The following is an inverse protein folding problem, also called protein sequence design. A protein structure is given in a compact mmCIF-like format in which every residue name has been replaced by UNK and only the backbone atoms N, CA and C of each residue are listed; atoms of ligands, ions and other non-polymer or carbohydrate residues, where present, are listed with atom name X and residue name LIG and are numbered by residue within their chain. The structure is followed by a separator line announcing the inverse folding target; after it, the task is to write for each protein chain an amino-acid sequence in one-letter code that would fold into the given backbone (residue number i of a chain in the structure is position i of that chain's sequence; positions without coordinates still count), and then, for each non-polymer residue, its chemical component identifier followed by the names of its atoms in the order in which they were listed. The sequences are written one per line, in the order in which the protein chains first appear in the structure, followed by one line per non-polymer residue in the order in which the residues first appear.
data_IF_533021143902
#
_entry.id   IF_533021143902
#
_cell.length_a   1.000
_cell.length_b   1.000
_cell.length_c   1.000
_cell.angle_alpha   90.00
_cell.angle_beta   90.00
_cell.angle_gamma   90.00
#
_symmetry.space_group_name_H-M   'P 1'
#
loop_
_entity.id
_entity.type
_entity.pdbx_description
1 polymer ?
#
# COMPACT_ATOMS: atom_id res chain seq x y z
N UNK A 1 18.26 -57.63 -7.05
CA UNK A 1 19.19 -56.34 -7.48
C UNK A 1 18.37 -55.19 -7.23
N UNK A 2 18.87 -54.29 -6.39
CA UNK A 2 18.30 -53.11 -5.45
C UNK A 2 18.58 -51.92 -6.74
N UNK A 3 18.15 -51.36 -7.21
CA UNK A 3 18.32 -49.95 -8.09
C UNK A 3 18.30 -49.09 -7.25
N UNK A 4 19.42 -48.45 -6.44
CA UNK A 4 19.76 -47.35 -5.52
C UNK A 4 19.78 -46.36 -7.02
N UNK A 5 18.36 -45.61 -7.13
CA UNK A 5 18.49 -44.00 -7.71
C UNK A 5 18.89 -43.18 -6.79
N UNK A 6 20.69 -42.84 -6.53
CA UNK A 6 21.03 -41.50 -6.06
C UNK A 6 20.67 -40.31 -7.08
N UNK A 7 19.64 -39.50 -6.06
CA UNK A 7 19.18 -38.51 -6.61
C UNK A 7 20.78 -37.66 -6.48
N UNK A 8 20.74 -36.64 -8.11
CA UNK A 8 22.09 -35.83 -8.25
C UNK A 8 21.79 -34.64 -7.32
N UNK A 9 22.86 -34.39 -6.20
CA UNK A 9 22.72 -32.88 -5.81
C UNK A 9 22.79 -31.92 -6.30
N UNK A 10 21.33 -31.25 -6.24
CA UNK A 10 21.13 -30.09 -6.82
C UNK A 10 22.45 -28.76 -6.74
N UNK A 11 22.64 -28.44 -7.80
CA UNK A 11 23.70 -27.19 -7.63
C UNK A 11 23.01 -26.04 -6.81
N UNK A 12 23.86 -25.25 -6.57
CA UNK A 12 23.42 -24.07 -5.39
C UNK A 12 22.44 -22.90 -6.58
N UNK A 13 22.18 -22.84 -7.70
CA UNK A 13 21.41 -22.15 -8.40
C UNK A 13 19.99 -22.46 -8.96
N UNK A 14 20.10 -24.44 -8.54
CA UNK A 14 18.85 -25.02 -8.86
C UNK A 14 18.11 -25.14 -7.71
N UNK A 15 18.83 -25.20 -6.46
CA UNK A 15 18.43 -25.22 -5.23
C UNK A 15 18.15 -24.08 -4.74
N UNK A 16 18.20 -23.02 -5.67
CA UNK A 16 17.54 -21.11 -5.15
C UNK A 16 16.45 -21.43 -6.19
N UNK A 17 16.51 -21.98 -6.74
CA UNK A 17 15.06 -22.00 -7.73
C UNK A 17 14.09 -22.73 -7.34
N UNK A 18 14.34 -23.99 -6.48
CA UNK A 18 13.71 -24.60 -6.27
C UNK A 18 12.85 -23.98 -4.94
N UNK A 19 13.82 -23.26 -3.82
CA UNK A 19 12.93 -22.60 -2.65
C UNK A 19 12.37 -21.25 -3.23
N UNK A 20 12.53 -20.67 -3.96
CA UNK A 20 12.03 -19.95 -5.00
C UNK A 20 10.28 -20.06 -5.55
N UNK A 21 10.28 -21.66 -6.16
CA UNK A 21 9.35 -22.01 -6.47
C UNK A 21 8.57 -22.35 -5.40
N UNK A 22 8.81 -23.39 -4.02
CA UNK A 22 8.00 -23.48 -3.05
C UNK A 22 7.87 -22.22 -2.21
N UNK A 23 8.21 -21.10 -2.17
CA UNK A 23 7.83 -19.40 -2.05
C UNK A 23 6.83 -19.24 -2.43
N UNK A 24 6.76 -19.32 -3.80
CA UNK A 24 6.07 -18.93 -4.62
C UNK A 24 4.44 -19.71 -4.64
N UNK A 25 4.45 -21.17 -4.64
CA UNK A 25 3.09 -22.17 -4.23
C UNK A 25 2.85 -21.50 -2.51
N UNK A 26 3.23 -21.21 -1.74
CA UNK A 26 2.87 -20.74 -0.71
C UNK A 26 2.30 -19.30 -0.43
N UNK A 27 2.47 -18.58 -1.58
CA UNK A 27 1.76 -17.87 -1.66
C UNK A 27 0.41 -17.93 -2.48
N UNK A 28 0.81 -18.49 -3.44
CA UNK A 28 -0.37 -19.09 -4.23
C UNK A 28 -1.59 -19.57 -3.81
N UNK A 29 -1.25 -20.38 -2.41
CA UNK A 29 -1.83 -20.75 -1.82
C UNK A 29 -2.67 -20.36 -1.08
N UNK A 30 -2.09 -19.28 -0.27
CA UNK A 30 -2.34 -18.16 0.60
C UNK A 30 -3.52 -17.35 -0.18
N UNK A 31 -2.52 -16.82 -1.24
CA UNK A 31 -4.05 -16.15 -2.03
C UNK A 31 -5.19 -16.68 -2.58
N UNK A 32 -5.29 -18.54 -2.59
CA UNK A 32 -6.02 -19.20 -3.16
C UNK A 32 -6.81 -19.45 -2.19
N UNK A 33 -6.66 -19.42 -0.83
CA UNK A 33 -7.27 -19.67 0.73
C UNK A 33 -8.03 -18.57 0.94
N UNK A 34 -7.31 -16.65 1.00
CA UNK A 34 -7.94 -15.64 0.54
C UNK A 34 -9.19 -15.39 -0.13
N UNK A 35 -8.92 -16.12 -1.45
CA UNK A 35 -10.30 -16.23 -2.90
C UNK A 35 -10.94 -17.11 -2.42
N UNK A 36 -11.03 -17.96 -1.62
CA UNK A 36 -12.25 -18.88 -1.03
C UNK A 36 -12.65 -18.11 0.05
N UNK A 37 -12.38 -17.73 0.98
CA UNK A 37 -12.82 -17.55 1.74
C UNK A 37 -13.37 -15.89 1.30
N UNK A 38 -13.08 -15.07 0.44
CA UNK A 38 -13.58 -14.27 -0.44
C UNK A 38 -14.51 -14.70 -1.15
N UNK A 39 -14.22 -15.65 -1.81
CA UNK A 39 -15.54 -16.74 -2.45
C UNK A 39 -16.98 -16.49 -1.36
N UNK A 40 -16.86 -17.18 -0.28
CA UNK A 40 -17.68 -17.50 0.72
C UNK A 40 -18.56 -16.22 0.86
N UNK A 41 -17.77 -14.91 0.92
CA UNK A 41 -18.87 -13.48 0.91
C UNK A 41 -19.37 -13.56 -0.34
N UNK A 42 -18.68 -13.64 -1.59
CA UNK A 42 -20.05 -13.39 -2.91
C UNK A 42 -21.24 -14.32 -3.25
N UNK A 43 -21.02 -14.91 -2.24
CA UNK A 43 -22.20 -16.60 -2.46
C UNK A 43 -23.42 -16.15 -1.43
N UNK A 44 -22.99 -15.33 -0.37
CA UNK A 44 -23.65 -15.11 0.18
C UNK A 44 -25.44 -14.45 0.11
N UNK A 45 -26.76 -14.99 0.20
CA UNK A 45 -28.07 -15.45 -0.47
C UNK A 45 -28.49 -14.20 -0.08
N UNK A 46 -29.52 -13.79 -1.44
CA UNK A 46 -30.11 -12.78 -0.97
C UNK A 46 -30.93 -12.51 0.37
N UNK A 47 -31.49 -13.23 0.87
CA UNK A 47 -32.24 -13.81 1.84
C UNK A 47 -31.30 -13.26 3.06
N UNK A 48 -30.07 -13.85 3.01
CA UNK A 48 -28.52 -13.46 4.44
C UNK A 48 -28.14 -12.35 3.99
N UNK A 49 -28.59 -11.16 3.03
CA UNK A 49 -28.16 -10.36 3.21
C UNK A 49 -29.17 -9.33 3.28
N UNK A 50 -30.24 -9.40 2.59
CA UNK A 50 -31.56 -8.81 3.24
C UNK A 50 -31.57 -8.54 5.16
N UNK A 51 -31.57 -9.66 5.54
CA UNK A 51 -31.45 -9.89 7.24
C UNK A 51 -30.16 -9.02 7.76
N UNK A 52 -28.94 -8.99 7.07
CA UNK A 52 -28.12 -8.37 7.53
C UNK A 52 -28.03 -6.79 7.86
N UNK A 53 -28.75 -6.14 6.42
CA UNK A 53 -29.01 -5.18 6.11
C UNK A 53 -30.02 -4.33 7.19
N UNK A 54 -31.36 -5.35 7.12
CA UNK A 54 -32.08 -5.10 7.81
C UNK A 54 -31.54 -4.85 9.76
N UNK A 55 -31.24 -5.93 10.16
CA UNK A 55 -30.06 -5.93 11.32
C UNK A 55 -29.25 -4.35 11.76
N UNK A 56 -28.79 -3.41 10.95
CA UNK A 56 -28.24 -2.40 11.04
C UNK A 56 -29.54 -1.33 10.53
N UNK A 57 -29.67 -1.31 9.17
CA UNK A 57 -30.46 0.09 8.89
C UNK A 57 -31.66 0.02 9.50
N UNK A 58 -32.45 -0.88 10.69
CA UNK A 58 -33.67 -0.66 11.22
C UNK A 58 -33.43 -0.93 12.74
N UNK A 59 -32.20 -0.42 13.23
CA UNK A 59 -31.43 -0.38 14.38
C UNK A 59 -32.29 0.53 15.03
N UNK A 60 -31.88 1.78 13.90
CA UNK A 60 -32.48 3.03 14.38
C UNK A 60 -33.97 3.49 14.42
N UNK A 61 -34.91 3.19 14.93
CA UNK A 61 -36.24 3.80 15.24
C UNK A 61 -36.47 4.56 14.24
N UNK A 62 -35.94 5.85 14.30
CA UNK A 62 -35.75 6.84 13.45
C UNK A 62 -35.77 6.55 11.32
N UNK A 63 -35.50 5.39 11.31
CA UNK A 63 -35.32 4.85 9.60
C UNK A 63 -36.40 4.19 9.41
N UNK A 64 -37.36 4.14 8.37
CA UNK A 64 -38.52 3.37 7.76
C UNK A 64 -37.45 2.62 6.88
N UNK A 65 -38.79 1.89 6.36
CA UNK A 65 -38.83 0.20 5.39
C UNK A 65 -38.13 1.40 3.88
N UNK A 66 -37.44 0.12 3.52
CA UNK A 66 -37.07 0.42 2.04
C UNK A 66 -38.93 0.34 1.11
N UNK A 67 -39.20 1.40 0.13
CA UNK A 67 -40.65 1.43 -0.06
C UNK A 67 -40.54 1.81 -1.50
N UNK A 68 -41.09 1.14 -2.15
CA UNK A 68 -41.33 1.10 -3.34
C UNK A 68 -41.96 2.79 -3.96
N UNK A 69 -41.00 3.36 -4.95
CA UNK A 69 -41.75 4.63 -5.59
C UNK A 69 -42.82 4.49 -6.20
N UNK A 70 -43.68 4.92 -6.67
CA UNK A 70 -44.51 5.49 -7.72
C UNK A 70 -44.21 5.02 -9.14
N UNK A 71 -43.05 5.13 -9.29
CA UNK A 71 -42.36 5.40 -10.58
C UNK A 71 -41.85 3.61 -11.07
N UNK A 72 -42.33 2.74 -9.62
CA UNK A 72 -41.71 1.51 -9.72
C UNK A 72 -40.37 1.01 -9.35
N UNK A 73 -39.47 2.32 -8.98
CA UNK A 73 -38.08 1.80 -8.11
C UNK A 73 -38.46 1.74 -6.77
N UNK A 74 -37.25 1.20 -6.05
CA UNK A 74 -37.02 1.24 -4.69
C UNK A 74 -36.12 2.27 -4.02
N UNK A 75 -36.84 2.83 -2.82
CA UNK A 75 -35.69 3.60 -2.76
C UNK A 75 -35.43 3.15 -0.88
N UNK A 76 -34.10 3.84 -0.83
CA UNK A 76 -33.48 3.99 1.42
C UNK A 76 -33.43 5.18 2.00
N UNK A 77 -33.91 5.40 2.95
CA UNK A 77 -33.67 6.65 3.37
C UNK A 77 -32.32 7.44 3.75
N UNK A 78 -31.06 6.76 4.59
CA UNK A 78 -30.46 6.64 4.98
C UNK A 78 -29.34 5.96 5.22
N UNK A 79 -28.54 4.97 4.24
CA UNK A 79 -28.57 6.07 3.44
C UNK A 79 -29.34 6.29 2.45
N UNK A 80 -29.22 7.48 1.30
CA UNK A 80 -29.90 7.29 0.42
C UNK A 80 -29.87 7.10 -0.53
N UNK A 81 -30.65 5.54 -0.71
CA UNK A 81 -30.38 4.50 -2.40
C UNK A 81 -31.74 4.78 -2.88
N UNK A 82 -31.26 4.86 -4.56
CA UNK A 82 -32.66 4.60 -5.61
C UNK A 82 -31.71 3.23 -6.39
N UNK A 83 -32.80 2.43 -6.52
CA UNK A 83 -32.62 0.74 -7.67
C UNK A 83 -33.83 0.81 -8.23
N UNK A 84 -33.82 -0.26 -9.41
CA UNK A 84 -34.76 -0.46 -10.10
C UNK A 84 -35.77 -1.63 -9.56
N UNK A 85 -35.48 -2.59 -8.01
CA UNK A 85 -35.54 -3.76 -7.53
C UNK A 85 -34.93 -3.44 -6.54
N UNK A 86 -35.82 -4.31 -5.11
CA UNK A 86 -35.47 -4.34 -3.55
C UNK A 86 -34.38 -5.03 -3.40
N UNK A 87 -34.01 -5.93 -4.56
CA UNK A 87 -32.61 -6.74 -4.85
C UNK A 87 -31.50 -5.73 -5.07
N UNK A 88 -31.57 -5.32 -5.87
CA UNK A 88 -30.46 -4.12 -5.74
C UNK A 88 -29.99 -3.15 -4.67
N UNK A 89 -31.08 -2.59 -4.51
CA UNK A 89 -31.26 -1.80 -3.10
C UNK A 89 -30.68 -2.46 -1.90
N UNK A 90 -30.99 -3.78 -1.42
CA UNK A 90 -30.57 -4.70 -0.46
C UNK A 90 -28.96 -4.78 -1.11
N UNK A 91 -28.39 -4.86 -1.89
CA UNK A 91 -27.21 -5.05 -2.62
C UNK A 91 -26.81 -3.67 -1.60
N UNK A 92 -26.72 -2.76 -3.09
CA UNK A 92 -26.11 -1.22 -2.33
C UNK A 92 -25.89 -0.59 -1.17
N UNK A 93 -27.26 -1.32 -0.26
CA UNK A 93 -27.24 -1.09 1.36
C UNK A 93 -26.07 -2.15 2.04
N UNK A 94 -26.08 -4.01 1.77
CA UNK A 94 -25.07 -4.50 1.93
C UNK A 94 -23.78 -4.28 1.76
N UNK A 95 -23.45 -3.14 0.48
CA UNK A 95 -21.97 -2.94 -0.25
C UNK A 95 -21.62 -1.82 0.87
N UNK A 96 -22.65 -1.18 1.06
CA UNK A 96 -22.39 0.16 2.15
C UNK A 96 -21.99 -0.65 3.43
N UNK A 97 -23.13 -1.28 4.05
CA UNK A 97 -22.46 -1.48 5.50
C UNK A 97 -21.38 -2.68 5.14
N UNK A 98 -21.35 -3.24 4.59
CA UNK A 98 -20.22 -4.40 4.89
C UNK A 98 -18.96 -4.64 4.21
N UNK A 99 -19.11 -3.79 3.00
CA UNK A 99 -18.32 -4.02 1.73
C UNK A 99 -17.45 -2.52 1.42
N UNK A 100 -17.62 -1.65 2.30
CA UNK A 100 -16.85 -0.29 2.27
C UNK A 100 -16.06 0.04 3.76
N UNK A 101 -15.56 -0.86 4.47
CA UNK A 101 -14.55 -0.64 5.28
C UNK A 101 -13.33 0.03 5.08
N UNK A 102 -12.57 0.98 5.43
CA UNK A 102 -11.30 1.64 4.94
C UNK A 102 -10.07 0.36 4.85
N UNK A 103 -10.25 -0.57 5.30
CA UNK A 103 -9.89 -1.99 4.95
C UNK A 103 -10.01 -2.31 3.78
N UNK A 104 -11.34 -2.41 3.17
CA UNK A 104 -11.52 -2.91 1.85
C UNK A 104 -11.60 -2.07 0.64
N UNK A 105 -11.58 -0.54 0.94
CA UNK A 105 -10.92 -0.14 0.19
C UNK A 105 -9.11 0.10 -0.35
N UNK A 106 -8.89 -0.25 0.73
CA UNK A 106 -7.30 -0.26 0.85
C UNK A 106 -6.67 -1.36 -0.02
N UNK A 107 -7.39 -2.51 0.06
CA UNK A 107 -7.29 -4.11 -0.87
C UNK A 107 -7.55 -3.47 -1.83
N UNK A 108 -8.76 -2.92 -2.91
CA UNK A 108 -8.83 -2.51 -3.70
C UNK A 108 -7.94 -1.75 -4.25
N UNK A 109 -7.65 -0.42 -3.35
CA UNK A 109 -6.60 0.42 -3.87
C UNK A 109 -5.29 -0.11 -4.28
N UNK A 110 -5.08 -0.95 -4.03
CA UNK A 110 -3.15 -1.52 -3.92
C UNK A 110 -3.85 -2.73 -4.73
N UNK A 111 -4.82 -3.46 -5.60
CA UNK A 111 -5.17 -4.33 -6.72
C UNK A 111 -5.14 -3.15 -7.80
N UNK A 112 -5.64 -2.26 -7.91
CA UNK A 112 -5.96 -0.92 -8.31
C UNK A 112 -4.15 -0.81 -8.86
N UNK A 113 -3.55 -0.32 -8.23
CA UNK A 113 -1.92 0.18 -8.03
C UNK A 113 -1.27 -0.98 -9.25
N UNK A 114 -1.49 -2.45 -8.56
CA UNK A 114 -0.45 -3.34 -8.83
C UNK A 114 -1.56 -3.62 -10.40
N UNK A 115 -2.24 -3.90 -10.66
CA UNK A 115 -3.13 -3.60 -12.38
C UNK A 115 -2.55 -2.69 -13.31
N UNK A 116 -2.20 -1.85 -12.73
CA UNK A 116 -2.56 -0.28 -13.64
C UNK A 116 -0.82 0.17 -13.75
N UNK A 117 0.14 -0.86 -13.09
CA UNK A 117 1.26 -0.76 -13.11
C UNK A 117 1.57 0.96 -13.20
N UNK A 118 1.36 1.55 -12.46
CA UNK A 118 1.63 3.22 -12.72
C UNK A 118 2.81 3.81 -11.21
N UNK A 119 2.85 3.08 -10.37
CA UNK A 119 3.79 2.73 -9.73
C UNK A 119 4.84 1.46 -9.58
N UNK A 120 6.27 1.72 -9.58
CA UNK A 120 7.11 0.34 -9.21
C UNK A 120 6.26 -0.34 -8.41
N UNK A 121 6.67 -1.77 -8.54
CA UNK A 121 6.48 -2.88 -6.90
C UNK A 121 6.88 -2.70 -5.43
N UNK A 122 8.34 -1.97 -5.67
CA UNK A 122 8.91 -1.83 -4.65
C UNK A 122 8.34 -0.47 -3.83
N UNK A 123 7.27 0.12 -4.59
CA UNK A 123 6.50 1.42 -3.99
C UNK A 123 4.85 1.13 -3.23
N UNK A 124 4.90 0.12 -4.50
CA UNK A 124 3.52 -1.12 -3.59
C UNK A 124 3.50 -1.41 -2.57
N UNK A 125 4.89 -2.24 -1.96
CA UNK A 125 4.96 -2.88 -1.09
C UNK A 125 5.39 -2.06 0.02
N UNK A 126 5.84 -0.99 0.22
CA UNK A 126 6.57 -0.13 1.14
C UNK A 126 5.50 0.09 1.05
N UNK A 127 4.22 0.44 0.85
CA UNK A 127 2.81 1.51 1.20
C UNK A 127 2.17 0.23 2.15
N UNK A 128 2.29 -1.09 1.21
CA UNK A 128 1.94 -2.75 2.01
C UNK A 128 2.28 -2.72 3.63
N UNK A 129 3.60 -2.16 4.04
CA UNK A 129 4.34 -1.82 5.18
C UNK A 129 4.31 -1.10 6.00
N UNK A 130 3.71 -0.13 5.21
CA UNK A 130 3.16 1.11 6.00
C UNK A 130 1.37 1.15 7.10
N UNK A 131 0.54 0.17 5.47
CA UNK A 131 -0.65 0.12 6.47
C UNK A 131 -0.35 -0.92 7.48
N UNK A 132 0.53 -2.51 7.01
CA UNK A 132 0.30 -3.35 8.00
C UNK A 132 0.85 -2.58 9.31
N UNK A 133 1.76 -1.75 9.47
CA UNK A 133 2.90 -1.52 10.56
C UNK A 133 1.98 -0.50 11.38
N UNK A 134 0.68 0.46 10.74
CA UNK A 134 0.63 1.50 11.45
C UNK A 134 -1.39 1.95 11.11
N UNK A 135 -2.01 1.12 10.32
CA UNK A 135 -3.00 1.29 10.00
C UNK A 135 -4.18 0.49 9.87
N UNK A 136 -3.72 -1.09 10.10
CA UNK A 136 -4.40 -2.34 10.19
C UNK A 136 -4.91 -2.57 11.24
N UNK A 137 -4.60 -2.43 12.40
CA UNK A 137 -4.89 -2.90 13.57
C UNK A 137 -5.79 -1.70 14.20
N UNK A 138 -6.14 -1.00 13.67
CA UNK A 138 -6.65 0.56 14.17
C UNK A 138 -8.07 0.30 13.88
N UNK A 139 -9.01 0.95 14.96
CA UNK A 139 -10.26 0.90 15.23
C UNK A 139 -10.37 1.52 13.46
N UNK A 140 -9.76 2.91 13.23
CA UNK A 140 -9.86 3.32 11.82
C UNK A 140 -10.22 2.76 10.76
N UNK A 141 -9.32 1.45 10.30
CA UNK A 141 -9.40 0.61 9.68
C UNK A 141 -10.44 -0.77 9.33
N UNK A 142 -11.44 -0.50 10.42
CA UNK A 142 -12.81 -1.65 10.32
C UNK A 142 -13.71 -0.22 10.41
N UNK A 143 -13.65 1.23 10.06
CA UNK A 143 -14.74 1.58 10.16
C UNK A 143 -15.27 2.09 8.60
N UNK A 144 -16.36 1.98 8.51
CA UNK A 144 -16.78 2.07 7.18
C UNK A 144 -16.44 3.34 6.89
N UNK A 145 -16.19 3.23 5.03
CA UNK A 145 -15.20 4.65 5.00
C UNK A 145 -15.93 6.38 4.87
N UNK A 146 -17.31 5.85 4.62
CA UNK A 146 -18.22 7.25 4.87
C UNK A 146 -18.59 7.31 5.83
N UNK A 147 -18.48 6.72 7.15
CA UNK A 147 -18.24 7.30 8.23
C UNK A 147 -17.39 8.11 9.13
N UNK A 148 -16.01 7.90 8.41
CA UNK A 148 -14.73 8.34 8.95
C UNK A 148 -14.67 9.99 8.22
N UNK A 149 -14.24 10.76 9.86
CA UNK A 149 -15.08 11.99 9.85
C UNK A 149 -12.79 12.48 10.28
N UNK A 150 -13.01 13.76 9.89
CA UNK A 150 -11.49 14.55 9.89
C UNK A 150 -11.35 14.24 11.77
N UNK A 151 -12.05 13.66 12.24
CA UNK A 151 -11.45 14.07 14.33
C UNK A 151 -10.55 12.60 14.45
N UNK A 152 -11.63 11.64 13.43
CA UNK A 152 -11.11 10.04 13.57
C UNK A 152 -9.44 10.05 13.18
N UNK A 153 -9.42 10.62 11.75
CA UNK A 153 -8.23 10.65 11.37
C UNK A 153 -7.19 11.85 11.71
N UNK A 154 -7.43 12.40 12.86
CA UNK A 154 -6.56 13.51 13.77
C UNK A 154 -6.21 13.22 14.72
N UNK A 155 -6.88 11.68 15.39
CA UNK A 155 -6.64 11.29 16.28
C UNK A 155 -5.86 10.39 16.27
N UNK A 156 -5.53 9.74 14.67
CA UNK A 156 -4.80 8.89 14.55
C UNK A 156 -3.24 8.92 14.68
N UNK A 157 -3.16 10.63 13.82
CA UNK A 157 -2.02 11.85 13.39
C UNK A 157 -1.57 12.03 14.83
N UNK A 158 -2.13 12.45 16.15
CA UNK A 158 -1.75 12.59 17.16
C UNK A 158 -1.16 10.72 18.01
N UNK A 159 -1.45 10.03 17.71
CA UNK A 159 -1.35 8.37 17.85
C UNK A 159 0.23 8.41 17.61
N UNK A 160 0.67 8.41 16.19
CA UNK A 160 1.76 8.33 15.07
C UNK A 160 2.72 9.38 15.61
N UNK A 161 2.37 10.47 15.57
CA UNK A 161 2.81 12.03 16.40
C UNK A 161 3.79 11.30 17.73
N UNK A 162 2.49 11.57 18.62
CA UNK A 162 3.05 10.85 20.00
C UNK A 162 4.35 11.74 20.70
N UNK A 163 3.69 13.03 20.37
CA UNK A 163 4.30 14.47 21.18
C UNK A 163 5.95 13.87 20.59
N UNK A 164 6.19 14.34 18.97
CA UNK A 164 7.54 14.31 18.49
C UNK A 164 8.23 13.00 18.34
N UNK A 165 7.53 11.56 18.31
CA UNK A 165 8.37 10.93 18.34
C UNK A 165 8.69 10.11 16.49
N UNK A 166 8.50 10.87 15.75
CA UNK A 166 8.48 10.13 14.34
C UNK A 166 9.06 11.90 13.70
N UNK A 167 10.14 11.75 12.55
CA UNK A 167 9.95 12.56 11.68
C UNK A 167 9.08 13.54 10.62
N UNK A 168 8.53 14.65 10.29
CA UNK A 168 7.76 14.54 9.57
C UNK A 168 7.75 14.19 8.40
N UNK A 169 8.73 13.67 7.56
CA UNK A 169 9.14 12.68 6.56
C UNK A 169 8.17 11.14 6.63
N UNK A 170 8.37 10.41 8.02
CA UNK A 170 7.71 9.20 8.13
C UNK A 170 6.27 9.36 8.38
N UNK A 171 5.84 10.85 9.11
CA UNK A 171 4.45 10.98 9.26
C UNK A 171 3.85 11.51 7.27
N UNK A 172 4.56 12.61 6.60
CA UNK A 172 4.12 12.52 5.34
C UNK A 172 3.43 11.05 4.57
N UNK A 173 4.83 9.88 4.67
CA UNK A 173 4.73 8.88 4.29
C UNK A 173 3.87 7.96 4.72
N UNK A 174 3.23 7.86 5.79
CA UNK A 174 2.11 7.53 6.22
C UNK A 174 1.15 8.05 5.74
N UNK A 175 0.53 9.26 5.98
CA UNK A 175 -0.17 10.17 5.38
C UNK A 175 -0.72 10.20 3.81
N UNK A 176 0.19 10.09 3.31
CA UNK A 176 0.27 9.56 2.09
C UNK A 176 -0.31 8.28 1.11
N UNK A 177 -0.02 7.33 2.10
CA UNK A 177 -0.68 5.87 2.17
C UNK A 177 -2.40 6.60 2.54
N UNK A 178 -2.61 6.81 3.16
CA UNK A 178 -4.05 7.25 3.89
C UNK A 178 -4.91 8.21 2.67
N UNK A 179 -3.84 9.12 2.44
CA UNK A 179 -4.71 10.23 1.14
C UNK A 179 -4.94 9.54 -0.02
N UNK A 180 -3.95 8.14 -0.55
CA UNK A 180 -4.03 7.28 -1.51
C UNK A 180 -5.55 6.59 -1.64
N UNK A 181 -6.22 5.89 -0.67
CA UNK A 181 -7.15 4.99 -0.05
C UNK A 181 -8.19 5.97 -0.61
N UNK A 182 -8.31 7.19 0.41
CA UNK A 182 -9.55 8.08 0.82
C UNK A 182 -9.61 8.46 -0.94
N UNK A 183 -8.61 8.73 -1.75
CA UNK A 183 -8.17 9.51 -2.83
C UNK A 183 -9.37 8.70 -4.31
N UNK A 184 -8.32 7.10 -3.98
CA UNK A 184 -9.22 5.93 -4.44
C UNK A 184 -10.91 5.95 -4.31
N UNK A 185 -11.34 6.27 -2.83
CA UNK A 185 -12.59 6.04 -2.57
C UNK A 185 -13.50 7.10 -3.72
N UNK A 186 -13.19 8.40 -3.57
CA UNK A 186 -13.64 9.70 -4.45
C UNK A 186 -13.53 9.17 -5.48
N UNK A 187 -12.19 9.08 -6.35
CA UNK A 187 -12.39 8.56 -7.74
C UNK A 187 -13.49 7.51 -7.99
N UNK A 188 -13.85 6.25 -7.30
CA UNK A 188 -15.05 5.19 -7.63
C UNK A 188 -16.10 5.85 -6.87
N UNK A 189 -16.35 7.43 -6.26
CA UNK A 189 -17.82 7.35 -6.10
C UNK A 189 -18.07 6.92 -5.14
N UNK A 190 -17.49 5.74 -4.22
CA UNK A 190 -17.82 5.35 -2.90
C UNK A 190 -18.21 6.40 -1.47
N UNK A 191 -17.29 7.45 -2.25
CA UNK A 191 -17.55 8.73 -0.96
C UNK A 191 -17.24 10.05 -1.84
N UNK A 192 -18.23 11.08 -1.20
CA UNK A 192 -18.24 12.76 -1.83
C UNK A 192 -16.77 13.23 -1.80
N UNK A 193 -16.57 13.47 -0.93
CA UNK A 193 -14.88 13.83 -0.53
C UNK A 193 -13.74 13.17 0.46
N UNK A 194 -13.13 13.61 0.64
CA UNK A 194 -11.57 13.26 0.88
C UNK A 194 -11.33 13.59 2.57
N UNK A 195 -11.83 12.88 3.79
CA UNK A 195 -11.96 13.91 4.88
C UNK A 195 -10.52 13.49 5.73
N UNK A 196 -9.46 13.48 4.86
CA UNK A 196 -7.63 13.82 5.02
C UNK A 196 -7.75 15.69 4.82
N UNK A 197 -8.64 15.87 3.60
CA UNK A 197 -7.92 17.02 3.22
C UNK A 197 -8.11 17.86 4.25
N UNK A 198 -7.25 19.18 4.31
CA UNK A 198 -7.42 20.38 5.05
C UNK A 198 -7.05 20.20 6.30
N UNK A 199 -6.85 18.96 6.84
CA UNK A 199 -6.67 19.03 7.65
C UNK A 199 -4.90 19.85 8.47
N UNK A 200 -5.59 20.19 9.75
CA UNK A 200 -4.17 21.41 10.44
C UNK A 200 -3.12 20.51 11.16
N UNK A 201 -2.77 19.72 10.08
CA UNK A 201 -1.28 18.72 10.26
C UNK A 201 -0.06 19.82 11.18
N UNK A 202 0.02 21.53 11.14
CA UNK A 202 0.47 22.39 11.31
C UNK A 202 0.87 22.44 13.42
N UNK A 203 -0.40 22.05 13.44
CA UNK A 203 -0.75 21.60 15.19
C UNK A 203 0.44 20.49 15.51
N UNK A 204 0.29 19.34 14.60
CA UNK A 204 1.50 18.26 15.22
C UNK A 204 2.68 18.57 15.42
N UNK A 205 3.19 18.18 16.52
CA UNK A 205 4.95 18.21 16.85
C UNK A 205 5.05 16.92 16.29
N UNK A 206 6.88 16.99 15.82
CA UNK A 206 7.36 16.24 14.86
C UNK A 206 8.78 16.09 15.40
N UNK A 207 9.88 14.81 15.56
CA UNK A 207 10.87 14.95 16.27
C UNK A 207 11.56 16.03 15.04
N UNK A 208 12.54 16.75 15.33
CA UNK A 208 13.73 17.30 14.76
C UNK A 208 14.56 16.16 13.73
N UNK A 209 14.87 16.78 12.19
CA UNK A 209 15.71 15.97 11.83
C UNK A 209 17.05 15.86 12.57
N UNK A 210 17.82 14.64 12.21
CA UNK A 210 19.26 14.76 12.78
C UNK A 210 19.95 15.46 11.83
N UNK A 211 20.68 16.04 12.66
CA UNK A 211 21.80 16.80 11.78
C UNK A 211 21.91 16.50 10.47
N UNK A 212 22.14 17.32 9.80
CA UNK A 212 22.50 16.61 8.36
C UNK A 212 23.52 16.30 8.01
N UNK A 213 24.03 15.41 7.39
CA UNK A 213 25.21 14.82 7.33
C UNK A 213 26.14 15.67 6.37
N UNK A 214 27.30 16.36 6.71
CA UNK A 214 27.77 17.38 6.25
C UNK A 214 28.85 17.10 5.47
N UNK A 215 28.55 17.69 3.82
CA UNK A 215 29.11 16.75 3.20
C UNK A 215 30.92 17.23 3.39
N UNK A 216 31.80 15.94 2.78
CA UNK A 216 33.12 16.24 2.81
C UNK A 216 33.38 17.60 2.47
N UNK A 217 34.55 17.79 2.99
CA UNK A 217 35.14 19.39 2.77
C UNK A 217 36.31 19.06 1.21
N UNK A 218 36.73 19.85 1.02
CA UNK A 218 37.72 19.36 -0.51
C UNK A 218 38.66 18.50 0.10
N UNK A 219 39.37 19.19 1.00
CA UNK A 219 40.71 18.35 1.75
C UNK A 219 40.08 16.72 2.23
N UNK A 220 39.17 16.52 2.40
CA UNK A 220 38.64 15.28 2.96
C UNK A 220 38.58 14.68 1.79
N UNK A 221 37.76 15.18 0.99
CA UNK A 221 37.88 14.12 -0.33
C UNK A 221 39.12 14.43 -1.56
N UNK A 222 40.05 15.01 -1.03
CA UNK A 222 41.08 15.17 -1.96
C UNK A 222 41.79 13.73 -1.07
N UNK A 223 41.53 13.47 0.15
CA UNK A 223 42.52 12.68 0.95
C UNK A 223 41.86 10.80 0.42
N UNK A 224 40.10 11.15 0.82
CA UNK A 224 39.59 9.97 0.29
C UNK A 224 40.11 9.40 -0.88
N UNK A 225 39.98 10.09 -2.16
CA UNK A 225 40.40 9.89 -3.25
C UNK A 225 41.77 9.05 -4.02
N UNK A 226 43.16 9.90 -2.92
CA UNK A 226 44.05 9.38 -2.75
C UNK A 226 44.37 7.84 -2.50
N UNK A 227 43.65 7.83 -1.29
CA UNK A 227 43.61 6.70 -0.67
C UNK A 227 42.82 5.59 -1.56
N UNK A 228 41.75 5.87 -2.02
CA UNK A 228 40.93 4.65 -2.80
C UNK A 228 42.03 4.36 -4.39
N UNK A 229 42.28 5.39 -4.52
CA UNK A 229 43.73 4.96 -5.60
C UNK A 229 44.70 3.57 -5.29
N UNK A 230 44.68 4.08 -3.86
CA UNK A 230 46.17 2.93 -3.98
C UNK A 230 45.68 1.88 -3.06
N UNK A 231 44.46 1.41 -3.50
CA UNK A 231 43.37 0.21 -2.97
C UNK A 231 43.39 -0.77 -4.65
N UNK A 232 43.32 -2.23 -4.47
CA UNK A 232 42.98 -2.51 -5.55
C UNK A 232 41.52 -1.73 -6.23
N UNK A 233 41.70 -1.70 -7.91
CA UNK A 233 40.95 -1.16 -8.49
C UNK A 233 39.28 -2.33 -9.14
N UNK A 234 39.08 -3.02 -7.70
CA UNK A 234 37.70 -3.69 -7.76
C UNK A 234 36.46 -2.53 -8.81
N UNK A 235 35.27 -3.31 -8.55
CA UNK A 235 34.06 -2.98 -8.81
C UNK A 235 33.39 -1.69 -7.38
N UNK A 236 33.94 -1.63 -6.51
CA UNK A 236 33.63 -1.47 -5.24
C UNK A 236 34.07 -0.24 -5.25
N UNK A 237 35.52 -0.15 -5.33
CA UNK A 237 36.43 1.00 -5.34
C UNK A 237 35.90 1.85 -6.50
N UNK A 238 35.88 1.46 -7.68
CA UNK A 238 35.31 2.49 -8.81
C UNK A 238 34.32 3.17 -8.57
N UNK A 239 33.22 2.53 -7.76
CA UNK A 239 31.97 2.42 -7.45
C UNK A 239 31.77 3.84 -6.49
N UNK A 240 33.03 3.77 -5.41
CA UNK A 240 33.08 5.24 -4.53
C UNK A 240 33.52 6.32 -5.29
N UNK A 241 34.72 5.67 -6.15
CA UNK A 241 35.61 7.09 -7.27
C UNK A 241 34.75 7.94 -8.19
N UNK A 242 33.60 7.08 -8.13
CA UNK A 242 32.83 7.75 -9.28
C UNK A 242 31.53 8.63 -8.21
N UNK A 243 31.24 7.97 -7.27
CA UNK A 243 30.30 8.64 -6.17
C UNK A 243 30.96 9.74 -5.76
N UNK A 244 32.16 10.07 -5.71
CA UNK A 244 32.91 10.88 -4.95
C UNK A 244 33.29 12.65 -5.89
N UNK A 245 33.29 11.43 -7.24
CA UNK A 245 33.51 12.68 -8.45
C UNK A 245 31.98 13.79 -7.88
N UNK A 246 31.05 13.34 -7.56
CA UNK A 246 29.86 13.79 -7.15
C UNK A 246 28.75 14.22 -8.18
N UNK A 247 28.88 13.81 -8.78
CA UNK A 247 27.72 13.64 -10.42
C UNK A 247 26.85 12.35 -10.14
N UNK A 248 26.89 11.21 -9.46
CA UNK A 248 26.19 9.90 -9.87
C UNK A 248 24.87 9.91 -8.72
N UNK A 249 24.00 9.34 -8.48
CA UNK A 249 22.96 8.52 -7.69
C UNK A 249 24.03 7.43 -7.36
N UNK A 250 23.63 6.63 -6.04
CA UNK A 250 23.81 4.78 -6.31
C UNK A 250 23.34 4.06 -6.96
N UNK A 251 22.15 4.64 -7.44
CA UNK A 251 21.32 3.52 -8.43
C UNK A 251 21.73 3.66 -9.73
N UNK A 252 22.15 5.09 -10.43
CA UNK A 252 23.16 5.35 -11.44
C UNK A 252 24.53 4.33 -11.72
N UNK A 253 24.54 4.82 -10.53
CA UNK A 253 26.35 4.01 -10.69
C UNK A 253 26.03 2.44 -10.88
N UNK A 254 25.01 1.81 -10.10
CA UNK A 254 24.78 0.40 -10.44
C UNK A 254 24.28 -0.01 -11.91
N UNK A 255 23.53 1.22 -12.33
CA UNK A 255 23.17 1.05 -13.73
C UNK A 255 24.27 1.70 -14.64
N UNK A 256 25.77 1.71 -14.17
CA UNK A 256 26.95 1.94 -15.47
C UNK A 256 27.22 0.87 -16.38
N UNK A 257 27.23 0.89 -17.22
CA UNK A 257 27.81 -0.24 -18.19
C UNK A 257 28.65 0.13 -18.78
N UNK A 258 29.74 -1.02 -19.10
CA UNK A 258 30.98 -0.48 -20.14
C UNK A 258 31.14 -0.03 -21.50
N UNK A 259 30.23 0.86 -22.32
CA UNK A 259 30.41 0.26 -24.05
C UNK A 259 31.75 0.09 -23.67
N UNK A 260 31.82 -1.11 -24.48
CA UNK A 260 33.33 -1.53 -24.45
C UNK A 260 33.96 -0.69 -26.48
N UNK A 261 32.82 -0.35 -27.13
CA UNK A 261 33.22 0.27 -28.69
C UNK A 261 33.56 1.62 -28.64
N UNK A 262 33.16 2.49 -27.42
CA UNK A 262 33.61 3.77 -27.19
C UNK A 262 33.95 3.76 -25.71
N UNK A 263 35.55 3.49 -26.21
CA UNK A 263 36.47 3.96 -24.46
C UNK A 263 36.27 4.53 -23.69
N UNK A 264 35.53 5.94 -24.26
CA UNK A 264 35.48 7.61 -23.56
C UNK A 264 33.78 7.49 -22.94
N UNK A 265 32.93 6.93 -23.40
CA UNK A 265 31.28 7.05 -22.88
C UNK A 265 30.83 5.89 -22.14
N UNK A 266 31.07 6.68 -21.20
CA UNK A 266 29.74 5.75 -19.91
C UNK A 266 28.21 5.77 -19.80
N UNK A 267 27.71 4.71 -20.56
CA UNK A 267 25.87 4.91 -20.49
C UNK A 267 25.35 4.64 -19.15
N UNK A 268 24.24 5.20 -18.98
CA UNK A 268 24.12 4.78 -17.80
C UNK A 268 22.05 4.11 -18.20
N UNK A 269 22.11 2.57 -17.56
CA UNK A 269 20.55 2.36 -18.40
C UNK A 269 19.89 2.34 -16.97
#
# INVERSE_FOLDING_TARGET
MQNKFQNPELTAEQQNLYNTIIALQSLIESATLNTAEMSQYTDMTYAKKKKLVSEIYFKDKKRKEFYACKDGRYKSYNPQFIAPSEKELVQKLYDYYFNNTLEDIYKQWVQHRAETQIVSQKTIEEDIGIWNRFIADTELARMQIAEIKPVHIMKLFQIWTGNGKITRKDFNNRKSVLNGIFRHAVLNEIITFSPITDLPCNTLKFKLPNASKKAYTVEERTMLLSYLRTLEQDAYTLAIQFASYGIFRVGEIKGLTWDTKNENIITIK
#
